data_IF_871476429829
#
_entry.id   IF_871476429829
#
_cell.length_a   1.000
_cell.length_b   1.000
_cell.length_c   1.000
_cell.angle_alpha   90.00
_cell.angle_beta   90.00
_cell.angle_gamma   90.00
#
_symmetry.space_group_name_H-M   'P 1'
#
loop_
_entity.id
_entity.type
_entity.pdbx_description
1 polymer ?
#
# COMPACT_ATOMS: atom_id res chain seq x y z
N UNK A 1 15.41 2.80 11.28
CA UNK A 1 15.15 2.98 10.50
C UNK A 1 14.03 4.44 10.52
N UNK A 2 13.86 5.43 9.83
CA UNK A 2 13.18 6.39 9.97
C UNK A 2 11.81 6.37 9.89
N UNK A 3 10.29 6.55 10.11
CA UNK A 3 9.58 6.41 9.90
C UNK A 3 8.30 7.59 9.57
N UNK A 4 7.90 7.89 8.28
CA UNK A 4 6.84 8.78 7.99
C UNK A 4 5.77 8.71 8.02
N UNK A 5 4.49 9.26 8.81
CA UNK A 5 3.22 8.59 9.19
C UNK A 5 2.49 9.58 8.58
N UNK A 6 1.33 9.49 8.22
CA UNK A 6 0.32 10.52 7.72
C UNK A 6 -1.05 10.04 8.38
N UNK A 7 -1.53 11.22 8.79
CA UNK A 7 -3.29 11.49 9.65
C UNK A 7 -3.77 12.43 9.94
N UNK A 8 -5.13 12.22 10.18
CA UNK A 8 -6.14 12.74 9.87
C UNK A 8 -6.51 12.99 11.24
N UNK A 9 -5.71 12.53 12.19
CA UNK A 9 -5.79 13.41 13.57
C UNK A 9 -4.84 14.30 14.37
N UNK A 10 -3.68 14.28 13.25
CA UNK A 10 -2.74 15.21 13.47
C UNK A 10 -2.88 16.55 12.58
N UNK A 11 -3.00 17.51 13.66
CA UNK A 11 -3.35 19.15 12.49
C UNK A 11 -1.38 19.59 12.26
N UNK A 12 -0.39 19.28 12.98
CA UNK A 12 0.73 19.85 12.94
C UNK A 12 1.25 18.88 12.94
N UNK A 13 2.70 19.03 12.38
CA UNK A 13 3.63 18.09 12.45
C UNK A 13 4.42 18.35 13.56
N UNK A 14 4.34 16.18 13.86
CA UNK A 14 5.00 16.11 15.43
C UNK A 14 6.56 15.20 15.35
N UNK A 15 7.28 15.21 15.73
CA UNK A 15 8.65 14.04 15.93
C UNK A 15 8.70 13.94 17.06
N UNK A 16 8.46 12.45 17.13
CA UNK A 16 8.68 11.40 18.00
C UNK A 16 9.99 10.55 17.85
N UNK A 17 11.37 10.37 18.35
CA UNK A 17 12.21 9.55 18.10
C UNK A 17 12.52 10.03 16.52
N UNK A 18 12.54 8.33 16.06
CA UNK A 18 12.38 8.12 14.46
C UNK A 18 10.91 8.19 13.73
N UNK A 19 10.02 8.76 14.57
CA UNK A 19 8.90 8.50 13.68
C UNK A 19 8.78 10.57 13.91
N UNK A 20 8.46 10.53 12.70
CA UNK A 20 7.19 11.68 12.13
C UNK A 20 6.44 11.82 11.79
N UNK A 21 5.45 12.32 12.17
CA UNK A 21 4.05 12.43 11.86
C UNK A 21 3.61 13.90 11.30
N UNK A 22 3.23 13.50 9.96
CA UNK A 22 2.55 14.81 9.35
C UNK A 22 1.31 14.90 9.54
N UNK A 23 0.34 15.89 9.34
CA UNK A 23 -0.92 16.31 9.08
C UNK A 23 -1.30 15.24 7.45
N UNK A 24 -2.40 15.03 7.10
CA UNK A 24 -3.02 14.51 5.73
C UNK A 24 -2.14 15.98 4.50
N UNK A 25 -1.61 15.45 3.83
CA UNK A 25 -1.26 16.08 2.44
C UNK A 25 -0.66 14.82 1.17
N UNK A 26 -1.53 14.83 0.35
CA UNK A 26 -1.82 14.22 -0.66
C UNK A 26 0.22 13.56 -1.57
N UNK A 27 0.12 15.20 -1.97
CA UNK A 27 1.29 15.58 -2.37
C UNK A 27 2.74 15.05 -2.04
N UNK A 28 2.66 15.09 -0.93
CA UNK A 28 3.50 14.90 0.03
C UNK A 28 3.63 13.43 0.15
N UNK A 29 2.57 12.81 1.10
CA UNK A 29 2.53 11.32 1.21
C UNK A 29 2.83 10.38 -0.04
N UNK A 30 2.90 11.31 -1.71
CA UNK A 30 3.13 10.33 -2.83
C UNK A 30 4.30 10.72 -2.78
N UNK A 31 5.29 12.13 -2.61
CA UNK A 31 6.42 11.80 -2.92
C UNK A 31 7.15 11.28 -1.75
N UNK A 32 6.96 10.98 -0.42
CA UNK A 32 7.70 10.05 0.42
C UNK A 32 7.43 8.73 0.23
N UNK A 33 5.95 8.52 0.00
CA UNK A 33 6.30 7.02 -0.64
C UNK A 33 6.68 6.61 -1.91
N UNK A 34 7.37 7.57 -2.84
CA UNK A 34 8.09 7.93 -4.06
C UNK A 34 9.04 7.31 -4.00
N UNK A 35 9.66 8.15 -2.58
CA UNK A 35 11.56 8.16 -2.03
C UNK A 35 11.74 6.85 -0.77
N UNK A 36 10.50 6.60 -0.24
CA UNK A 36 10.68 5.07 0.48
C UNK A 36 11.57 4.01 -0.08
N UNK A 37 12.07 3.39 0.97
CA UNK A 37 12.28 1.60 0.89
C UNK A 37 10.77 1.04 0.72
N UNK A 38 10.08 1.41 1.65
CA UNK A 38 9.13 0.41 1.85
C UNK A 38 7.78 1.43 2.44
N UNK A 39 6.35 0.70 2.16
CA UNK A 39 5.09 1.45 2.63
C UNK A 39 4.54 0.18 3.82
N UNK A 40 3.80 1.01 4.68
CA UNK A 40 2.81 0.21 5.82
C UNK A 40 1.81 0.78 5.55
N UNK A 41 0.42 0.50 4.99
CA UNK A 41 -0.98 1.01 5.01
C UNK A 41 -1.99 0.03 5.24
N UNK A 42 -3.53 0.11 4.98
CA UNK A 42 -4.06 -0.42 5.13
C UNK A 42 -4.33 -1.83 3.66
N UNK A 43 -5.22 -2.25 3.85
CA UNK A 43 -5.39 -3.33 2.64
C UNK A 43 -6.26 -3.00 2.01
N UNK A 44 -6.20 -1.09 1.71
CA UNK A 44 -7.32 -0.63 0.82
C UNK A 44 -6.70 -1.16 -0.89
N UNK A 45 -7.03 -0.62 -2.22
CA UNK A 45 -6.94 -0.56 -3.63
C UNK A 45 -6.28 0.17 -3.63
N UNK A 46 -5.61 1.69 -3.41
CA UNK A 46 -4.87 2.21 -3.77
C UNK A 46 -3.70 2.58 -3.78
N UNK A 47 -3.60 2.52 -1.97
CA UNK A 47 -2.10 2.98 -1.56
C UNK A 47 -1.38 1.70 -1.80
N UNK A 48 -1.93 0.11 -1.36
CA UNK A 48 -1.25 -0.92 -1.72
C UNK A 48 -1.20 -1.10 -3.41
N UNK A 49 -1.62 -0.86 -4.17
CA UNK A 49 -1.28 -0.73 -5.99
C UNK A 49 -0.48 -0.60 -5.96
N UNK A 50 -0.44 1.07 -5.55
CA UNK A 50 0.55 1.90 -6.01
C UNK A 50 1.80 1.63 -5.24
N UNK A 51 2.09 1.25 -4.03
CA UNK A 51 3.35 1.03 -3.34
C UNK A 51 4.03 -0.36 -4.38
N UNK A 52 2.85 -1.24 -4.85
CA UNK A 52 3.34 -2.45 -5.72
C UNK A 52 4.15 -2.28 -6.88
N UNK A 53 2.97 -0.93 -7.70
CA UNK A 53 3.48 -0.71 -8.78
C UNK A 53 5.10 0.51 -8.80
N UNK A 54 5.50 0.84 -7.89
CA UNK A 54 5.86 1.88 -7.48
C UNK A 54 7.66 0.77 -7.30
N UNK A 55 7.43 -0.69 -7.21
CA UNK A 55 7.97 -1.79 -6.70
C UNK A 55 8.86 -1.41 -5.13
N UNK A 56 7.94 -0.69 -4.48
CA UNK A 56 8.05 -0.89 -3.08
C UNK A 56 7.67 -2.24 -2.45
N UNK A 57 8.82 -2.41 -1.22
CA UNK A 57 8.33 -3.21 -0.30
C UNK A 57 6.79 -3.28 0.90
N UNK A 58 5.68 -4.06 0.85
CA UNK A 58 4.55 -3.52 1.47
C UNK A 58 4.52 -4.59 2.35
N UNK A 59 3.84 -3.88 3.40
CA UNK A 59 2.74 -4.49 4.43
C UNK A 59 1.50 -3.52 4.29
N UNK A 60 0.77 -4.58 4.70
CA UNK A 60 -0.81 -4.19 5.07
C UNK A 60 -1.47 -4.83 6.60
N UNK A 61 -1.97 -3.47 7.21
CA UNK A 61 -2.67 -3.96 7.95
C UNK A 61 -4.11 -3.63 8.11
N UNK A 62 -5.10 -4.81 7.44
CA UNK A 62 -6.70 -4.61 7.07
C UNK A 62 -7.09 -3.63 8.50
N UNK A 63 -8.07 -3.46 7.83
CA UNK A 63 -9.06 -2.52 8.91
C UNK A 63 -10.00 -3.48 9.48
N UNK A 64 -10.21 -3.72 11.25
CA UNK A 64 -11.14 -4.09 11.74
C UNK A 64 -12.44 -3.32 11.15
N UNK A 65 -14.13 -4.35 10.62
CA UNK A 65 -14.74 -4.44 10.01
C UNK A 65 -15.20 -4.07 8.92
N UNK A 66 -14.08 -4.25 7.97
CA UNK A 66 -13.56 -3.46 6.46
C UNK A 66 -13.78 -4.88 5.91
N UNK A 67 -14.93 -5.46 5.29
CA UNK A 67 -14.72 -6.87 4.44
C UNK A 67 -13.95 -6.47 3.28
N UNK A 68 -13.77 -5.54 2.29
CA UNK A 68 -13.34 -5.51 1.25
C UNK A 68 -11.48 -5.90 1.45
N UNK A 69 -11.07 -4.59 2.53
CA UNK A 69 -9.75 -4.78 2.99
C UNK A 69 -9.65 -6.34 3.27
N UNK A 70 -10.33 -6.99 3.64
CA UNK A 70 -10.14 -8.32 4.39
C UNK A 70 -9.88 -9.07 3.17
N UNK A 71 -10.52 -9.10 2.13
CA UNK A 71 -10.11 -9.46 0.67
C UNK A 71 -8.85 -9.72 -0.25
N UNK A 72 -8.95 -8.20 -0.16
CA UNK A 72 -7.35 -7.61 -0.63
C UNK A 72 -6.35 -8.23 -0.13
N UNK A 73 -6.29 -7.99 1.71
CA UNK A 73 -5.35 -8.67 2.79
C UNK A 73 -4.94 -10.21 1.84
N UNK A 74 -6.30 -11.34 2.01
CA UNK A 74 -5.71 -12.30 1.18
C UNK A 74 -5.32 -12.81 0.08
N UNK A 75 -5.37 -11.71 -1.01
CA UNK A 75 -4.67 -11.91 -2.48
C UNK A 75 -3.87 -11.04 -2.09
N UNK A 76 -3.44 -10.07 -1.43
CA UNK A 76 -2.19 -9.63 -1.05
C UNK A 76 -1.08 -11.04 -0.39
N UNK A 77 -1.83 -11.31 0.35
CA UNK A 77 -0.57 -13.08 1.29
C UNK A 77 -0.85 -13.53 0.14
N UNK A 78 -1.47 -13.95 -0.90
CA UNK A 78 -1.48 -14.94 -2.12
C UNK A 78 0.08 -14.51 -2.71
N UNK A 79 -0.05 -13.05 -2.55
CA UNK A 79 0.99 -12.71 -3.79
C UNK A 79 2.20 -12.52 -3.26
N UNK A 80 2.26 -13.26 -1.55
CA UNK A 80 3.63 -12.69 -0.90
C UNK A 80 4.08 -11.60 0.12
N UNK A 81 2.97 -10.71 0.08
CA UNK A 81 2.78 -9.09 0.76
C UNK A 81 2.88 -9.78 2.60
N UNK A 82 3.30 -9.12 3.41
CA UNK A 82 2.99 -9.32 4.97
C UNK A 82 1.72 -8.51 5.29
N UNK A 83 1.17 -9.60 5.58
CA UNK A 83 -0.80 -9.33 5.97
C UNK A 83 -0.32 -9.30 7.69
N UNK A 84 -0.53 -7.91 8.74
CA UNK A 84 -0.13 -7.95 9.68
C UNK A 84 -1.29 -7.73 10.24
N UNK A 85 -2.22 -8.05 11.29
CA UNK A 85 -3.80 -8.68 11.62
C UNK A 85 -3.77 -7.38 12.34
N UNK A 86 -2.99 -6.99 13.52
CA UNK A 86 -2.99 -6.23 14.58
C UNK A 86 -1.64 -5.81 15.05
N UNK A 87 -1.50 -4.21 14.75
CA UNK A 87 -0.08 -3.68 14.74
C UNK A 87 0.73 -3.93 15.97
N UNK A 88 -0.37 -4.00 17.50
CA UNK A 88 -0.13 -4.13 18.70
C UNK A 88 0.71 -5.55 18.78
N UNK A 89 -0.01 -6.42 18.05
CA UNK A 89 0.49 -8.16 18.41
C UNK A 89 1.31 -8.93 17.07
N UNK A 90 1.37 -7.77 16.42
CA UNK A 90 2.31 -8.29 14.97
C UNK A 90 3.50 -7.73 14.98
N UNK A 91 4.16 -7.44 16.18
CA UNK A 91 5.16 -6.44 16.57
C UNK A 91 6.55 -7.48 15.66
N UNK A 92 6.54 -9.07 15.95
CA UNK A 92 7.43 -9.71 15.14
C UNK A 92 7.17 -9.68 13.25
N UNK A 93 6.31 -9.56 13.31
CA UNK A 93 5.73 -9.67 11.50
C UNK A 93 6.23 -8.27 11.02
N UNK A 94 6.01 -7.45 11.88
CA UNK A 94 6.94 -6.01 11.92
C UNK A 94 8.51 -5.89 11.40
N UNK A 95 9.00 -6.71 12.22
CA UNK A 95 10.52 -6.70 12.73
C UNK A 95 10.71 -7.29 11.38
N UNK A 96 10.38 -8.64 11.41
CA UNK A 96 10.90 -9.88 10.52
C UNK A 96 10.65 -8.57 8.87
N UNK A 97 9.51 -8.13 8.54
CA UNK A 97 9.39 -7.32 7.46
C UNK A 97 10.19 -6.40 7.62
N UNK A 98 10.75 -5.10 8.29
CA UNK A 98 11.79 -4.59 8.26
C UNK A 98 12.89 -5.34 8.34
N UNK A 99 13.85 -5.85 8.94
CA UNK A 99 14.92 -6.46 8.40
C UNK A 99 14.97 -7.25 7.30
N UNK A 100 14.33 -8.11 6.94
CA UNK A 100 14.04 -9.42 5.86
C UNK A 100 12.70 -9.48 4.50
N UNK A 101 12.72 -8.01 4.57
CA UNK A 101 11.00 -8.36 3.71
C UNK A 101 11.75 -7.59 2.90
N UNK A 102 10.62 -8.41 1.33
CA UNK A 102 11.32 -8.37 -0.01
C UNK A 102 10.03 -7.21 -0.87
N UNK A 103 10.76 -6.65 -2.06
CA UNK A 103 10.13 -6.24 -2.99
C UNK A 103 9.33 -7.38 -4.03
N UNK A 104 7.94 -7.25 -3.51
CA UNK A 104 7.10 -8.74 -4.62
C UNK A 104 7.11 -7.56 -5.72
N UNK A 105 7.85 -7.97 -7.03
CA UNK A 105 7.31 -7.68 -8.28
C UNK A 105 5.96 -8.90 -8.60
N UNK A 106 5.31 -7.51 -9.39
CA UNK A 106 4.07 -7.99 -10.21
C UNK A 106 4.07 -7.26 -11.89
N UNK A 107 3.85 -8.10 -12.43
CA UNK A 107 3.66 -7.71 -13.74
C UNK A 107 2.59 -6.77 -13.79
N UNK A 108 2.65 -5.14 -14.19
CA UNK A 108 1.61 -4.46 -14.82
C UNK A 108 1.51 -3.67 -15.87
N UNK A 109 1.41 -4.28 -17.01
CA UNK A 109 1.24 -4.14 -18.67
C UNK A 109 0.32 -3.63 -18.99
N UNK A 110 0.42 -2.24 -19.69
CA UNK A 110 -0.58 -1.71 -19.83
C UNK A 110 -1.52 -2.14 -21.04
N UNK A 111 -2.53 -2.94 -20.93
CA UNK A 111 -3.43 -3.23 -21.46
C UNK A 111 -4.64 -2.41 -21.79
N UNK A 112 -4.66 -1.18 -21.51
CA UNK A 112 -5.66 0.21 -21.31
C UNK A 112 -6.41 0.55 -23.10
N UNK A 113 -5.58 0.85 -23.77
CA UNK A 113 -6.02 0.63 -25.42
C UNK A 113 -6.76 -0.43 -25.93
N UNK A 114 -6.16 -1.63 -25.42
CA UNK A 114 -6.64 -2.82 -26.00
C UNK A 114 -8.14 -3.35 -25.46
N UNK A 115 -8.06 -3.33 -24.21
CA UNK A 115 -9.55 -3.16 -23.26
C UNK A 115 -10.56 -2.30 -24.11
N UNK A 116 -10.37 -1.07 -24.16
CA UNK A 116 -10.77 -0.08 -24.77
C UNK A 116 -11.45 -0.52 -26.47
N UNK A 117 -10.45 -0.55 -27.05
CA UNK A 117 -10.55 -1.61 -28.31
C UNK A 117 -11.92 -2.55 -28.27
N UNK A 118 -11.36 -3.55 -27.58
CA UNK A 118 -12.02 -4.62 -27.20
C UNK A 118 -13.76 -4.48 -27.18
N UNK A 119 -13.65 -3.60 -26.29
CA UNK A 119 -15.19 -2.90 -25.70
C UNK A 119 -16.12 -2.36 -27.14
N UNK A 120 -15.18 -1.17 -27.47
CA UNK A 120 -15.68 -0.36 -28.84
C UNK A 120 -15.95 -1.81 -29.68
N UNK A 121 -14.91 -2.61 -30.14
CA UNK A 121 -15.32 -3.94 -31.70
C UNK A 121 -16.92 -4.22 -30.84
N UNK A 122 -16.90 -4.77 -29.87
CA UNK A 122 -17.74 -5.68 -28.90
C UNK A 122 -19.12 -4.91 -29.28
N UNK A 123 -19.52 -3.80 -29.02
CA UNK A 123 -21.01 -2.77 -28.66
C UNK A 123 -21.24 -1.77 -29.43
N UNK A 124 -19.95 -1.31 -30.42
CA UNK A 124 -20.03 -0.04 -31.57
C UNK A 124 -21.10 -1.02 -32.26
N UNK A 125 -22.62 -0.43 -32.66
CA UNK A 125 -22.99 -0.88 -33.77
C UNK A 125 -22.68 -0.19 -34.79
N UNK A 126 -21.60 -0.61 -35.65
CA UNK A 126 -21.54 -0.09 -37.14
C UNK A 126 -22.54 -0.21 -38.26
#
# INVERSE_FOLDING_TARGET
>A
VQFQVFSKHNFIKKKKDNVTIYPLDNDRFIKSMASSSGVICGAGFETPSEALFLGKKLAVVPMKDQYEQHLNAAILKEMGVTVINKLKSGMDDLGAWISMGDVIKVDYPDHAQEIVDRIIKKHAKL
#
